data_IF_117483195048
#
_entry.id   IF_117483195048
#
_cell.length_a   1.000
_cell.length_b   1.000
_cell.length_c   1.000
_cell.angle_alpha   90.00
_cell.angle_beta   90.00
_cell.angle_gamma   90.00
#
_symmetry.space_group_name_H-M   'P 1'
#
loop_
_entity.id
_entity.type
_entity.pdbx_description
1 polymer ?
#
# COMPACT_ATOMS: atom_id res chain seq x y z
N UNK A 1 -2.84 14.89 7.11
CA UNK A 1 -2.55 13.85 6.25
C UNK A 1 -1.59 12.48 6.44
N UNK A 2 -2.16 11.66 5.84
CA UNK A 2 -1.12 10.29 6.16
C UNK A 2 -1.77 9.26 5.44
N UNK A 3 -0.87 8.41 4.63
CA UNK A 3 -0.73 7.39 3.74
C UNK A 3 -0.07 5.81 4.65
N UNK A 4 -1.02 5.16 4.72
CA UNK A 4 -0.68 4.01 5.22
C UNK A 4 -0.94 2.88 3.98
N UNK A 5 -0.40 1.59 4.43
CA UNK A 5 -0.13 0.51 3.62
C UNK A 5 -0.12 -0.68 4.20
N UNK A 6 -0.93 -1.70 4.21
CA UNK A 6 -0.89 -2.84 4.38
C UNK A 6 -1.04 -4.33 3.50
N UNK A 7 0.28 -4.96 3.65
CA UNK A 7 0.35 -6.19 2.40
C UNK A 7 0.02 -7.47 2.85
N UNK A 8 -0.94 -8.35 2.79
CA UNK A 8 -1.12 -9.47 3.56
C UNK A 8 -1.38 -9.02 5.08
N UNK A 9 -2.52 -8.13 5.42
CA UNK A 9 -2.68 -7.19 6.83
C UNK A 9 -0.76 -6.99 7.28
N UNK A 10 0.03 -6.95 6.76
CA UNK A 10 1.63 -6.41 7.28
C UNK A 10 1.55 -5.13 6.94
N UNK A 11 2.09 -4.12 8.03
CA UNK A 11 2.42 -2.66 7.43
C UNK A 11 3.83 -2.62 7.09
N UNK A 12 3.51 -1.57 5.47
CA UNK A 12 4.13 -1.55 4.79
C UNK A 12 4.91 0.22 5.01
N UNK A 13 6.36 0.29 4.66
CA UNK A 13 7.00 1.81 4.76
C UNK A 13 6.97 1.71 3.16
N UNK A 14 5.84 3.27 3.37
CA UNK A 14 5.98 4.01 1.81
C UNK A 14 5.87 5.27 2.22
N UNK A 15 6.55 5.88 0.86
CA UNK A 15 6.88 7.02 0.36
C UNK A 15 5.71 7.48 -0.20
N UNK A 16 5.63 8.81 -0.17
CA UNK A 16 4.08 9.56 -1.54
C UNK A 16 5.23 10.63 -1.56
N UNK A 17 5.27 10.28 -3.32
CA UNK A 17 5.93 11.66 -3.68
C UNK A 17 4.86 12.53 -4.51
N UNK A 18 4.69 14.02 -4.27
CA UNK A 18 3.94 14.66 -4.60
C UNK A 18 3.61 14.96 -6.38
N UNK A 19 5.03 14.99 -6.63
CA UNK A 19 5.40 15.09 -7.93
C UNK A 19 5.19 14.68 -8.77
N UNK A 20 5.31 13.05 -8.97
CA UNK A 20 5.07 12.12 -9.98
C UNK A 20 3.89 11.53 -9.50
N UNK A 21 2.95 11.95 -8.36
CA UNK A 21 1.76 10.89 -7.87
C UNK A 21 2.05 9.83 -7.73
N UNK A 22 3.11 9.55 -6.67
CA UNK A 22 3.34 7.78 -7.07
C UNK A 22 3.78 7.37 -5.41
N UNK A 23 2.86 6.33 -5.08
CA UNK A 23 3.27 5.62 -3.77
C UNK A 23 4.21 4.65 -4.20
N UNK A 24 5.41 4.71 -3.20
CA UNK A 24 6.64 3.65 -3.32
C UNK A 24 6.73 3.14 -1.93
N UNK A 25 7.20 1.88 -2.02
CA UNK A 25 7.39 1.19 -1.06
C UNK A 25 8.29 -0.54 -1.35
N UNK A 26 8.63 -1.29 -0.29
CA UNK A 26 9.62 -2.54 -0.44
C UNK A 26 8.75 -3.33 0.27
N UNK A 27 8.25 -4.37 0.16
CA UNK A 27 7.65 -5.55 0.92
C UNK A 27 9.23 -5.57 2.04
N UNK A 28 8.26 -5.84 3.11
CA UNK A 28 9.31 -6.45 4.19
C UNK A 28 9.85 -7.99 4.73
N UNK A 29 9.03 -8.53 3.55
CA UNK A 29 9.30 -10.39 2.95
C UNK A 29 9.76 -10.24 2.11
N UNK A 30 10.28 -11.38 1.63
CA UNK A 30 9.78 -12.06 0.19
C UNK A 30 8.56 -12.60 0.30
N UNK A 31 7.99 -12.36 -1.20
CA UNK A 31 7.12 -12.78 -1.54
C UNK A 31 6.99 -14.09 -2.06
N UNK A 32 5.68 -14.94 -1.69
CA UNK A 32 6.05 -16.04 -2.00
C UNK A 32 4.73 -15.78 -3.56
N UNK A 33 5.04 -17.23 -4.27
CA UNK A 33 4.17 -17.14 -5.42
C UNK A 33 2.63 -17.19 -5.06
N UNK A 34 1.90 -16.69 -5.82
CA UNK A 34 0.64 -16.48 -5.57
C UNK A 34 -0.28 -15.21 -5.43
N UNK A 35 -1.38 -15.48 -4.83
CA UNK A 35 -2.57 -13.77 -4.73
C UNK A 35 -1.82 -13.35 -3.18
N UNK A 36 -1.37 -11.86 -3.21
CA UNK A 36 -1.31 -10.71 -2.22
C UNK A 36 -2.36 -9.63 -2.35
N UNK A 37 -2.81 -9.48 -1.32
CA UNK A 37 -3.26 -8.34 -0.92
C UNK A 37 -3.16 -6.94 -0.13
N UNK A 38 -2.84 -5.94 -1.30
CA UNK A 38 -2.16 -4.53 -0.74
C UNK A 38 -3.75 -3.75 -0.82
N UNK A 39 -3.92 -3.19 0.71
CA UNK A 39 -4.85 -2.20 0.93
C UNK A 39 -4.14 -0.68 1.13
N UNK A 40 -4.34 0.54 0.78
CA UNK A 40 -3.93 1.27 0.63
C UNK A 40 -5.05 2.08 1.88
N UNK A 41 -5.00 2.85 2.76
CA UNK A 41 -5.81 3.80 3.68
C UNK A 41 -5.13 5.41 3.28
N UNK A 42 -5.99 6.34 2.94
CA UNK A 42 -5.43 7.76 3.02
C UNK A 42 -6.39 8.48 3.94
N UNK A 43 -5.69 9.52 4.69
CA UNK A 43 -6.66 10.17 5.35
C UNK A 43 -6.30 11.62 4.76
N UNK A 44 -7.01 12.76 4.98
CA UNK A 44 -6.62 14.38 4.83
C UNK A 44 -6.16 14.76 5.72
N UNK A 45 -6.37 16.22 5.90
CA UNK A 45 -5.86 17.00 6.91
C UNK A 45 -7.12 17.71 8.02
N UNK A 46 -8.58 17.42 6.98
CA UNK A 46 -9.35 17.54 7.25
C UNK A 46 -9.98 15.93 8.37
N UNK A 47 -9.40 14.98 8.17
CA UNK A 47 -9.87 14.04 8.56
C UNK A 47 -10.62 12.87 7.46
N UNK A 48 -10.72 13.57 6.47
CA UNK A 48 -11.61 12.60 5.73
C UNK A 48 -10.50 11.13 5.07
N UNK A 49 -11.46 10.10 4.82
CA UNK A 49 -10.87 9.00 5.23
C UNK A 49 -11.23 8.25 3.34
N UNK A 50 -10.23 7.59 3.24
CA UNK A 50 -10.41 6.53 1.83
C UNK A 50 -9.47 5.71 1.75
N UNK A 51 -10.25 4.11 1.47
CA UNK A 51 -9.91 2.91 1.82
C UNK A 51 -9.81 2.21 0.10
N UNK A 52 -8.39 2.03 -0.76
CA UNK A 52 -8.58 1.29 -1.57
C UNK A 52 -7.81 0.06 -1.41
N UNK A 53 -8.15 -1.14 -2.41
CA UNK A 53 -7.61 -2.58 -1.98
C UNK A 53 -7.40 -3.09 -3.15
N UNK A 54 -6.37 -3.89 -3.66
CA UNK A 54 -6.22 -4.23 -4.69
C UNK A 54 -5.36 -5.59 -4.35
N UNK A 55 -5.93 -6.87 -5.41
CA UNK A 55 -4.76 -8.10 -5.38
C UNK A 55 -4.22 -8.08 -6.75
N UNK A 56 -3.19 -8.78 -6.50
CA UNK A 56 -2.42 -8.98 -7.10
C UNK A 56 -1.32 -10.41 -7.22
N UNK A 57 -0.81 -11.37 -8.11
CA UNK A 57 -0.09 -12.77 -8.25
C UNK A 57 1.40 -12.00 -8.45
N UNK A 58 1.82 -12.88 -7.22
CA UNK A 58 3.25 -13.45 -7.91
C UNK A 58 3.51 -14.37 -8.50
N UNK A 59 4.08 -14.29 -9.52
CA UNK A 59 4.21 -15.37 -10.43
C UNK A 59 5.28 -16.25 -9.22
N UNK A 60 6.00 -17.39 -10.08
CA UNK A 60 7.26 -18.18 -9.61
C UNK A 60 8.45 -17.81 -10.56
#
# INVERSE_FOLDING_TARGET
ASITATLDDVTQLVVWDPESRSLAGRSRRALSPGTHRLVITVVDRAGNRTKETRDFEVAR
#
